data_IF_335644146504
#
_entry.id   IF_335644146504
#
_cell.length_a   1.000
_cell.length_b   1.000
_cell.length_c   1.000
_cell.angle_alpha   90.00
_cell.angle_beta   90.00
_cell.angle_gamma   90.00
#
_symmetry.space_group_name_H-M   'P 1'
#
loop_
_entity.id
_entity.type
_entity.pdbx_description
1 polymer ?
#
# COMPACT_ATOMS: atom_id res chain seq x y z
N UNK A 1 6.02 12.31 -6.75
CA UNK A 1 5.70 11.63 -7.73
C UNK A 1 5.73 10.34 -6.73
N UNK A 2 5.70 9.51 -6.46
CA UNK A 2 5.67 8.23 -5.91
C UNK A 2 6.18 7.07 -7.00
N UNK A 3 7.21 6.50 -6.83
CA UNK A 3 8.15 5.59 -7.91
C UNK A 3 6.82 3.99 -8.18
N UNK A 4 5.71 4.17 -7.68
CA UNK A 4 5.29 2.76 -7.98
C UNK A 4 3.88 2.80 -8.10
N UNK A 5 3.42 3.78 -8.72
CA UNK A 5 2.25 3.88 -9.30
C UNK A 5 1.00 4.84 -8.95
N UNK A 6 -0.22 4.95 -8.80
CA UNK A 6 -1.68 5.56 -8.53
C UNK A 6 -1.96 5.28 -7.38
N UNK A 7 -2.58 6.23 -6.80
CA UNK A 7 -2.99 5.86 -5.33
C UNK A 7 -4.45 6.78 -5.27
N UNK A 8 -5.08 6.33 -4.79
CA UNK A 8 -6.74 7.09 -4.49
C UNK A 8 -6.62 7.08 -3.14
N UNK A 9 -7.06 8.58 -2.36
CA UNK A 9 -7.12 8.59 -1.52
C UNK A 9 -8.37 9.15 -0.98
N UNK A 10 -8.44 9.31 0.53
CA UNK A 10 -9.98 9.81 0.91
C UNK A 10 -9.95 11.40 1.38
N UNK A 11 -10.33 12.25 1.19
CA UNK A 11 -10.73 13.57 2.16
C UNK A 11 -11.18 13.22 3.71
N UNK A 12 -10.50 13.79 4.38
CA UNK A 12 -10.85 13.75 5.87
C UNK A 12 -11.46 15.07 6.17
N UNK A 13 -11.86 15.06 6.96
CA UNK A 13 -12.38 16.66 8.27
C UNK A 13 -11.18 17.21 8.67
N UNK A 14 -11.17 18.68 8.43
CA UNK A 14 -9.97 19.20 8.60
C UNK A 14 -9.39 19.81 7.43
N UNK A 15 -9.49 19.22 5.58
CA UNK A 15 -8.82 19.75 4.74
C UNK A 15 -7.59 18.69 4.59
N UNK A 16 -7.42 17.77 4.95
CA UNK A 16 -6.91 16.72 5.09
C UNK A 16 -6.59 15.85 4.26
N UNK A 17 -5.92 14.82 2.92
CA UNK A 17 -6.30 14.24 2.83
C UNK A 17 -5.56 12.93 3.04
N UNK A 18 -6.25 11.13 3.20
CA UNK A 18 -5.83 10.01 4.15
C UNK A 18 -5.76 9.19 2.93
N UNK A 19 -4.34 8.55 3.17
CA UNK A 19 -4.43 7.33 2.34
C UNK A 19 -4.04 6.23 2.91
N UNK A 20 -4.69 5.06 2.92
CA UNK A 20 -5.18 4.14 4.05
C UNK A 20 -4.23 2.91 3.40
N UNK A 21 -4.20 1.81 3.86
CA UNK A 21 -3.63 0.52 3.19
C UNK A 21 -3.06 0.36 2.13
N UNK A 22 -2.22 1.55 1.75
CA UNK A 22 -0.74 1.42 1.21
C UNK A 22 0.49 0.04 1.29
N UNK A 23 0.32 -0.90 0.58
CA UNK A 23 1.30 -1.81 0.90
C UNK A 23 2.74 -1.25 0.51
N UNK A 24 3.46 -1.47 1.34
CA UNK A 24 5.06 -1.00 0.79
C UNK A 24 5.80 -2.33 0.90
N UNK A 25 5.44 -3.19 1.52
CA UNK A 25 5.77 -4.86 1.24
C UNK A 25 5.38 -5.55 0.63
N UNK A 26 5.99 -6.68 0.43
CA UNK A 26 4.84 -7.68 0.19
C UNK A 26 4.64 -8.42 1.36
N UNK A 27 3.34 -9.20 1.51
CA UNK A 27 3.07 -9.91 2.56
C UNK A 27 3.69 -10.99 3.02
N UNK A 28 4.42 -10.68 4.52
CA UNK A 28 5.58 -11.52 5.42
C UNK A 28 5.22 -12.75 5.74
N UNK A 29 4.25 -13.62 4.58
CA UNK A 29 3.56 -14.54 5.28
C UNK A 29 4.48 -16.23 4.37
N UNK A 30 4.31 -17.43 5.03
CA UNK A 30 4.55 -18.83 4.18
C UNK A 30 6.17 -18.22 4.16
N UNK A 31 6.76 -18.51 2.78
CA UNK A 31 8.19 -19.15 2.82
C UNK A 31 9.09 -17.71 2.79
N UNK A 32 8.25 -16.36 3.13
CA UNK A 32 8.54 -14.84 3.39
C UNK A 32 8.84 -14.55 4.56
N UNK A 33 8.35 -15.58 5.68
CA UNK A 33 7.68 -15.33 7.08
C UNK A 33 9.77 -15.80 7.44
N UNK A 34 10.23 -14.43 8.13
CA UNK A 34 11.75 -14.13 9.03
C UNK A 34 12.05 -13.88 7.72
N UNK A 35 12.32 -13.49 6.14
CA UNK A 35 13.15 -13.29 5.47
C UNK A 35 13.41 -11.60 6.01
N UNK A 36 13.99 -11.29 5.06
CA UNK A 36 13.82 -9.66 4.82
C UNK A 36 12.91 -9.11 4.15
N UNK A 37 12.07 -7.81 4.25
CA UNK A 37 10.79 -7.58 3.22
C UNK A 37 11.42 -7.59 2.01
N UNK A 38 10.61 -7.89 1.02
CA UNK A 38 10.92 -7.55 -0.40
C UNK A 38 9.81 -6.52 -0.49
N UNK A 39 10.27 -5.69 -1.54
CA UNK A 39 8.79 -4.43 -1.92
C UNK A 39 8.20 -4.84 -2.40
N UNK A 40 6.92 -4.09 -2.28
CA UNK A 40 5.60 -4.40 -2.89
C UNK A 40 5.54 -4.52 -4.44
N UNK A 41 4.86 -5.19 -5.29
CA UNK A 41 5.20 -4.87 -6.30
C UNK A 41 4.22 -3.73 -7.08
N UNK A 42 4.54 -2.71 -8.42
CA UNK A 42 3.67 -1.67 -8.87
C UNK A 42 2.59 -1.63 -9.17
N UNK A 43 1.89 -3.04 -9.21
CA UNK A 43 0.60 -2.97 -9.48
C UNK A 43 -0.32 -2.41 -7.70
N UNK A 44 -0.39 -1.54 -7.87
CA UNK A 44 -1.18 -0.75 -7.27
C UNK A 44 -2.73 -1.83 -7.11
N UNK A 45 -2.75 -2.58 -5.81
CA UNK A 45 -3.45 -3.05 -5.52
C UNK A 45 -4.65 -2.44 -5.49
N UNK A 46 -5.53 -2.60 -6.69
CA UNK A 46 -6.65 -1.88 -6.32
C UNK A 46 -8.21 -2.49 -5.57
N UNK A 47 -7.76 -3.27 -4.44
CA UNK A 47 -8.31 -3.88 -3.17
C UNK A 47 -9.34 -2.56 -2.53
N UNK A 48 -9.77 -2.25 -3.02
CA UNK A 48 -11.40 -1.84 -2.30
C UNK A 48 -11.47 -2.83 -0.58
N UNK A 49 -10.57 -1.96 0.22
CA UNK A 49 -11.02 -2.35 1.33
C UNK A 49 -12.32 -2.33 2.15
N UNK A 50 -13.23 -2.67 1.54
CA UNK A 50 -14.68 -2.40 2.19
C UNK A 50 -14.85 -2.47 3.66
#
# INVERSE_FOLDING_TARGET
MTRRGQFRGRAVDAGVDAFLGLRYAEPPFGVRRFAAPVPADDAGDRREFG
#
